data_IF_707905359532
#
_entry.id   IF_707905359532
#
_cell.length_a   1.000
_cell.length_b   1.000
_cell.length_c   1.000
_cell.angle_alpha   90.00
_cell.angle_beta   90.00
_cell.angle_gamma   90.00
#
_symmetry.space_group_name_H-M   'P 1'
#
loop_
_entity.id
_entity.type
_entity.pdbx_description
1 polymer ?
#
# COMPACT_ATOMS: atom_id res chain seq x y z
N UNK A 1 -12.47 4.37 -12.04
CA UNK A 1 -11.05 4.14 -12.28
C UNK A 1 -10.73 2.72 -11.61
N UNK A 2 -9.81 2.07 -12.26
CA UNK A 2 -9.52 0.51 -12.43
C UNK A 2 -9.04 0.35 -10.49
N UNK A 3 -9.74 0.51 -9.27
CA UNK A 3 -9.10 0.26 -8.15
C UNK A 3 -8.87 -1.03 -8.08
N UNK A 4 -8.12 -1.23 -7.37
CA UNK A 4 -8.19 -3.26 -7.43
C UNK A 4 -8.98 -2.71 -5.60
N UNK A 5 -10.36 -3.77 -5.19
CA UNK A 5 -10.93 -3.45 -4.13
C UNK A 5 -9.99 -4.17 -3.26
N UNK A 6 -10.55 -3.76 -1.84
CA UNK A 6 -9.88 -4.65 -0.66
C UNK A 6 -9.84 -6.72 -0.90
N UNK A 7 -8.63 -7.05 -0.66
CA UNK A 7 -8.79 -8.68 -0.21
C UNK A 7 -8.33 -8.70 1.05
N UNK A 8 -9.01 -9.60 1.38
CA UNK A 8 -8.09 -10.61 2.82
C UNK A 8 -7.64 -11.71 2.15
N UNK A 9 -6.12 -11.43 2.21
CA UNK A 9 -5.39 -13.11 1.94
C UNK A 9 -5.38 -14.29 3.14
N UNK A 10 -5.49 -13.72 4.55
CA UNK A 10 -5.47 -14.11 5.83
C UNK A 10 -6.41 -13.36 6.59
N UNK A 11 -7.00 -14.63 7.37
CA UNK A 11 -8.12 -13.84 7.57
C UNK A 11 -7.43 -14.02 9.34
N UNK A 12 -6.85 -12.85 10.08
CA UNK A 12 -6.71 -12.52 12.03
C UNK A 12 -7.91 -12.96 12.85
N UNK A 13 -7.67 -13.72 13.66
CA UNK A 13 -8.62 -12.74 14.85
C UNK A 13 -9.06 -12.46 14.70
N UNK A 14 -10.31 -11.93 14.94
CA UNK A 14 -11.03 -10.37 14.97
C UNK A 14 -10.38 -9.38 16.61
N UNK A 15 -10.09 -9.75 17.48
CA UNK A 15 -9.34 -9.53 18.30
C UNK A 15 -7.38 -8.83 18.33
N UNK A 16 -6.92 -10.07 17.34
CA UNK A 16 -5.98 -9.61 17.35
C UNK A 16 -5.16 -7.67 16.96
N UNK A 17 -4.14 -7.46 16.96
CA UNK A 17 -3.73 -6.39 16.57
C UNK A 17 -2.95 -6.63 15.41
N UNK A 18 -3.60 -5.64 14.20
CA UNK A 18 -2.99 -5.98 12.95
C UNK A 18 -2.35 -4.43 12.70
N UNK A 19 -0.77 -4.58 11.78
CA UNK A 19 -0.10 -3.73 11.55
C UNK A 19 -0.85 -2.96 10.14
N UNK A 20 -0.97 -1.56 9.91
CA UNK A 20 -1.88 -1.30 9.09
C UNK A 20 -0.41 -0.26 8.36
N UNK A 21 -0.57 -0.28 6.76
CA UNK A 21 0.23 1.00 6.30
C UNK A 21 -0.66 1.57 5.28
N UNK A 22 -0.68 2.46 5.38
CA UNK A 22 -0.81 3.62 3.79
C UNK A 22 -0.25 3.90 3.25
N UNK A 23 -0.10 3.90 2.16
CA UNK A 23 1.07 4.66 1.09
C UNK A 23 0.39 5.86 -0.17
N UNK A 24 1.30 6.73 -0.35
CA UNK A 24 1.17 7.54 -1.52
C UNK A 24 2.19 7.55 -2.64
N UNK A 25 1.76 7.39 -3.75
CA UNK A 25 3.04 7.42 -4.89
C UNK A 25 2.56 8.38 -6.01
N UNK A 26 3.05 9.90 -5.97
CA UNK A 26 3.18 10.45 -7.12
C UNK A 26 4.42 10.33 -7.94
N UNK A 27 4.02 10.22 -9.60
CA UNK A 27 5.08 9.93 -10.65
C UNK A 27 5.32 11.22 -11.15
N UNK A 28 6.30 11.42 -11.39
CA UNK A 28 6.94 12.84 -12.16
C UNK A 28 6.09 13.18 -13.44
N UNK A 29 5.61 12.05 -14.43
CA UNK A 29 5.09 12.12 -15.48
C UNK A 29 4.31 11.29 -15.90
N UNK A 30 3.18 11.46 -16.75
CA UNK A 30 2.06 10.45 -17.07
C UNK A 30 2.93 9.13 -17.52
N UNK A 31 3.83 9.15 -18.33
CA UNK A 31 4.62 8.04 -18.55
C UNK A 31 4.73 6.96 -17.48
N UNK A 32 5.76 7.20 -16.82
CA UNK A 32 5.66 7.01 -15.02
C UNK A 32 4.50 6.66 -14.56
N UNK A 33 3.48 7.53 -14.81
CA UNK A 33 2.11 6.62 -13.97
C UNK A 33 1.31 5.53 -15.04
N UNK A 34 1.79 5.53 -16.08
CA UNK A 34 1.44 4.33 -16.86
C UNK A 34 2.33 3.10 -16.58
N UNK A 35 3.57 3.26 -15.92
CA UNK A 35 4.31 2.25 -15.98
C UNK A 35 4.37 1.37 -14.78
N UNK A 36 4.08 2.34 -14.02
CA UNK A 36 3.37 2.01 -12.21
C UNK A 36 2.61 1.36 -12.38
N UNK A 37 1.22 2.06 -13.49
CA UNK A 37 0.11 1.23 -13.20
C UNK A 37 -0.57 -0.20 -13.99
N UNK A 38 1.04 -0.60 -14.58
CA UNK A 38 1.07 -1.93 -15.35
C UNK A 38 1.70 -3.28 -14.32
N UNK A 39 1.97 -2.41 -13.24
CA UNK A 39 3.12 -3.53 -12.39
C UNK A 39 2.12 -3.70 -11.07
N UNK A 40 0.91 -2.58 -10.62
CA UNK A 40 0.08 -2.53 -9.51
C UNK A 40 -0.43 -3.91 -9.52
N UNK A 41 -1.07 -4.83 -10.64
CA UNK A 41 -1.50 -6.24 -10.08
C UNK A 41 -0.46 -7.42 -10.06
N UNK A 42 0.86 -7.41 -10.20
CA UNK A 42 1.91 -7.97 -9.55
C UNK A 42 2.04 -7.63 -8.45
N UNK A 43 2.69 -6.41 -8.17
CA UNK A 43 2.83 -6.11 -6.70
C UNK A 43 1.70 -6.39 -5.17
N UNK A 44 0.40 -6.62 -6.10
CA UNK A 44 -0.74 -6.81 -4.98
C UNK A 44 -0.77 -8.50 -4.56
N UNK A 45 -0.65 -9.03 -6.41
CA UNK A 45 -0.13 -10.75 -6.02
C UNK A 45 1.06 -10.74 -5.33
N UNK A 46 1.90 -10.28 -4.92
CA UNK A 46 2.96 -10.56 -4.62
C UNK A 46 2.58 -9.79 -2.77
N UNK A 47 1.56 -9.04 -2.50
CA UNK A 47 1.00 -8.81 -1.06
C UNK A 47 -0.25 -9.92 -0.45
N UNK A 48 -0.79 -10.48 -1.45
CA UNK A 48 -1.59 -11.69 -1.50
C UNK A 48 -1.13 -12.85 -0.80
N UNK A 49 0.39 -13.21 -1.06
CA UNK A 49 0.47 -14.38 -1.05
C UNK A 49 1.93 -14.22 0.04
N UNK A 50 1.83 -13.25 0.80
CA UNK A 50 2.86 -12.63 1.35
C UNK A 50 2.69 -13.58 2.81
N UNK A 51 3.49 -13.82 3.50
CA UNK A 51 3.12 -14.52 5.09
C UNK A 51 2.82 -13.43 5.84
N UNK A 52 1.89 -13.36 6.38
CA UNK A 52 1.32 -12.12 7.62
C UNK A 52 0.70 -11.07 7.11
N UNK A 53 0.47 -11.26 5.38
CA UNK A 53 -0.32 -10.24 4.61
C UNK A 53 -2.19 -10.52 5.55
N UNK A 54 -2.92 -9.70 5.64
CA UNK A 54 -3.87 -9.59 6.06
C UNK A 54 -5.00 -8.59 5.46
N UNK A 55 -4.39 -7.80 4.25
CA UNK A 55 -4.87 -7.35 3.73
C UNK A 55 -4.61 -6.45 2.41
N UNK A 56 -5.21 -6.32 1.57
CA UNK A 56 -4.43 -5.08 0.85
C UNK A 56 -5.73 -4.17 -0.29
N UNK A 57 -5.36 -3.46 -0.29
CA UNK A 57 -6.27 -2.32 -1.40
C UNK A 57 -5.39 -1.39 -2.44
N UNK A 58 -5.62 -1.17 -3.67
CA UNK A 58 -5.18 0.01 -4.71
C UNK A 58 -6.07 0.78 -5.09
N UNK A 59 -5.86 2.43 -4.78
CA UNK A 59 -6.33 3.30 -5.93
C UNK A 59 -5.47 4.04 -6.46
N UNK A 60 -6.10 3.82 -8.02
CA UNK A 60 -4.96 4.26 -9.11
C UNK A 60 -5.73 5.72 -10.00
N UNK A 61 -5.56 6.92 -9.36
CA UNK A 61 -5.56 7.80 -9.90
C UNK A 61 -4.59 8.56 -11.13
N UNK A 62 -4.66 7.65 -12.30
CA UNK A 62 -3.60 7.34 -12.89
C UNK A 62 -3.44 9.15 -13.83
N UNK A 63 -4.53 9.65 -14.90
CA UNK A 63 -4.66 10.90 -14.89
C UNK A 63 -3.96 12.00 -13.93
N UNK A 64 -4.00 11.75 -12.45
CA UNK A 64 -3.65 12.85 -11.37
C UNK A 64 -2.37 12.23 -10.93
N UNK A 65 -1.46 10.95 -11.29
CA UNK A 65 0.10 10.58 -12.02
C UNK A 65 0.15 9.77 -10.22
N UNK A 66 -0.75 9.86 -9.25
CA UNK A 66 -1.39 9.61 -7.85
C UNK A 66 -1.66 7.89 -7.71
N UNK A 67 -1.28 7.13 -7.15
CA UNK A 67 -1.59 5.61 -6.65
C UNK A 67 -1.46 5.84 -5.19
N UNK A 68 -2.34 4.97 -4.21
CA UNK A 68 -2.65 4.61 -3.50
C UNK A 68 -2.83 3.63 -2.78
N UNK A 69 -1.51 3.28 -2.14
CA UNK A 69 -1.73 1.54 -1.44
C UNK A 69 -2.53 1.65 0.00
N UNK A 70 -3.15 0.48 0.38
CA UNK A 70 -3.10 0.50 1.95
C UNK A 70 -3.73 -0.57 2.21
N UNK A 71 -2.71 -1.61 3.26
CA UNK A 71 -2.56 -2.73 3.39
C UNK A 71 -2.46 -2.78 5.04
N UNK A 72 -2.91 -4.21 5.60
CA UNK A 72 -2.42 -4.88 6.75
C UNK A 72 -1.75 -6.25 7.09
N UNK A 73 -0.87 -5.77 8.12
CA UNK A 73 -0.21 -7.18 8.28
C UNK A 73 -0.24 -7.58 9.84
N UNK A 74 0.10 -8.98 10.25
CA UNK A 74 0.32 -9.31 11.49
C UNK A 74 1.19 -8.21 12.23
N UNK A 75 2.05 -8.15 11.81
CA UNK A 75 2.88 -6.83 12.92
C UNK A 75 3.86 -6.40 11.92
N UNK A 76 4.88 -5.22 12.66
CA UNK A 76 5.46 -4.59 12.19
C UNK A 76 7.01 -5.59 10.81
N UNK A 77 7.63 -6.66 11.37
CA UNK A 77 7.97 -7.52 10.92
C UNK A 77 8.03 -8.41 9.63
N UNK A 78 6.38 -8.16 9.18
CA UNK A 78 6.03 -9.16 8.47
C UNK A 78 6.06 -8.45 7.35
N UNK A 79 5.74 -7.04 7.51
CA UNK A 79 5.76 -5.71 6.32
C UNK A 79 6.48 -5.94 6.48
N UNK A 80 7.95 -4.92 6.97
CA UNK A 80 9.19 -5.27 6.50
C UNK A 80 9.97 -6.14 5.97
N UNK A 81 9.55 -7.49 6.16
CA UNK A 81 10.07 -8.69 5.13
C UNK A 81 9.15 -8.71 3.96
N UNK A 82 8.41 -8.65 3.98
CA UNK A 82 7.64 -8.60 2.47
C UNK A 82 8.52 -7.25 1.78
N UNK A 83 8.68 -5.82 2.47
CA UNK A 83 9.18 -4.77 1.61
C UNK A 83 10.56 -5.13 1.45
N UNK A 84 11.67 -5.82 2.08
CA UNK A 84 12.88 -6.62 1.53
C UNK A 84 12.84 -7.45 0.48
N UNK A 85 11.81 -8.39 0.18
CA UNK A 85 11.94 -9.40 -0.60
C UNK A 85 11.71 -9.71 -1.76
N UNK A 86 12.53 -10.23 -2.52
CA UNK A 86 12.01 -10.11 -4.36
C UNK A 86 10.93 -10.50 -4.88
N UNK A 87 9.84 -10.36 -5.74
CA UNK A 87 10.25 -9.26 -6.28
C UNK A 87 10.06 -7.62 -6.02
N UNK A 88 9.93 -7.65 -5.12
CA UNK A 88 9.19 -6.63 -4.38
C UNK A 88 10.44 -5.44 -3.98
N UNK A 89 11.59 -5.42 -3.81
CA UNK A 89 12.09 -4.93 -3.48
C UNK A 89 13.32 -3.86 -4.42
N UNK A 90 13.77 -5.35 -5.93
CA UNK A 90 13.80 -4.63 -7.04
C UNK A 90 12.67 -3.93 -7.78
N UNK A 91 11.63 -4.09 -7.98
CA UNK A 91 10.29 -2.95 -8.51
C UNK A 91 10.13 -1.86 -7.86
N UNK A 92 10.44 -1.94 -6.36
CA UNK A 92 10.41 -0.68 -5.52
C UNK A 92 11.49 0.34 -6.08
N UNK A 93 12.53 -0.01 -6.66
CA UNK A 93 13.55 0.64 -6.45
C UNK A 93 14.02 1.05 -8.02
N UNK A 94 12.89 0.45 -8.72
CA UNK A 94 12.88 0.94 -9.99
C UNK A 94 12.03 1.59 -10.40
N UNK A 95 10.75 1.80 -9.51
CA UNK A 95 9.95 2.69 -9.54
C UNK A 95 10.13 3.91 -8.67
N UNK A 96 11.39 4.22 -8.09
CA UNK A 96 11.75 5.34 -7.46
C UNK A 96 12.55 6.50 -8.17
N UNK A 97 13.09 5.84 -9.08
CA UNK A 97 13.49 6.36 -10.31
C UNK A 97 12.40 7.61 -11.28
N UNK A 98 11.25 7.22 -11.12
CA UNK A 98 10.71 7.97 -11.64
C UNK A 98 8.95 8.64 -10.58
N UNK A 99 9.69 8.51 -9.69
CA UNK A 99 8.89 9.49 -8.44
C UNK A 99 8.73 10.58 -8.34
N UNK A 100 8.09 11.63 -7.96
CA UNK A 100 8.05 13.34 -7.73
C UNK A 100 8.25 13.14 -5.98
N UNK A 101 7.03 12.62 -5.57
CA UNK A 101 6.88 12.11 -4.24
C UNK A 101 6.42 10.82 -3.59
N UNK A 102 6.76 10.47 -2.85
CA UNK A 102 6.76 9.10 -1.66
C UNK A 102 6.19 9.46 -0.54
N UNK A 103 4.99 9.23 0.02
CA UNK A 103 4.77 9.44 1.82
C UNK A 103 3.76 7.79 1.99
N UNK A 104 4.49 7.75 3.21
CA UNK A 104 3.72 6.24 3.96
C UNK A 104 3.55 6.79 5.69
N UNK A 105 2.11 6.20 6.03
CA UNK A 105 1.90 6.40 7.11
C UNK A 105 1.46 5.24 7.81
N UNK A 106 1.81 4.46 8.95
CA UNK A 106 1.60 3.35 9.67
C UNK A 106 0.74 3.31 11.36
N UNK A 107 0.32 2.36 11.75
CA UNK A 107 -0.81 2.37 12.49
C UNK A 107 -1.05 1.18 12.73
N UNK A 108 -1.79 0.72 14.22
CA UNK A 108 -2.29 -0.65 14.45
C UNK A 108 -3.33 -0.37 14.83
N UNK A 109 -4.22 -1.21 14.32
CA UNK A 109 -5.77 -1.30 14.93
C UNK A 109 -6.16 -2.66 15.20
N UNK A 110 -7.54 -3.11 15.62
CA UNK A 110 -7.80 -4.80 15.78
C UNK A 110 -8.37 -5.03 14.70
N UNK A 111 -8.21 -6.38 13.90
CA UNK A 111 -8.16 -6.52 12.70
C UNK A 111 -10.35 -6.23 12.91
N UNK A 112 -11.06 -6.72 13.42
CA UNK A 112 -12.73 -6.59 13.27
C UNK A 112 -12.41 -5.27 12.52
N UNK A 113 -11.61 -4.30 12.66
CA UNK A 113 -11.76 -2.85 12.12
C UNK A 113 -11.40 -3.30 10.34
N UNK A 114 -10.43 -3.59 9.85
CA UNK A 114 -10.49 -4.08 8.51
C UNK A 114 -12.00 -4.39 7.83
N UNK A 115 -12.40 -4.00 6.40
CA UNK A 115 -10.87 -3.08 6.11
C UNK A 115 -11.19 -1.65 6.01
N UNK A 116 -9.57 -0.99 6.49
CA UNK A 116 -9.83 0.46 6.59
C UNK A 116 -10.54 1.58 5.18
N UNK A 117 -11.21 2.47 5.63
CA UNK A 117 -12.11 3.25 4.59
C UNK A 117 -10.64 4.04 4.00
N UNK A 118 -10.82 4.01 2.61
CA UNK A 118 -10.02 5.04 2.11
C UNK A 118 -10.01 6.66 2.81
N UNK A 119 -11.11 7.26 3.31
CA UNK A 119 -10.86 8.47 3.77
C UNK A 119 -10.23 8.34 5.21
N UNK A 120 -10.09 7.50 5.77
CA UNK A 120 -9.32 7.68 6.53
C UNK A 120 -7.85 7.47 6.52
N UNK A 121 -7.75 6.23 5.26
CA UNK A 121 -6.39 6.59 4.90
C UNK A 121 -5.70 7.43 4.30
N UNK A 122 -6.56 8.34 3.83
CA UNK A 122 -6.38 9.86 3.30
C UNK A 122 -6.14 10.91 3.89
N UNK A 123 -6.71 10.83 4.54
CA UNK A 123 -6.71 11.60 6.22
C UNK A 123 -4.97 11.39 6.79
N UNK A 124 -4.96 9.86 7.45
CA UNK A 124 -3.86 9.93 8.01
C UNK A 124 -2.38 10.56 7.04
N UNK A 125 -2.41 10.06 5.91
CA UNK A 125 -1.91 10.69 4.55
C UNK A 125 -1.51 12.06 4.47
N UNK A 126 -2.05 12.82 4.81
CA UNK A 126 -2.30 13.95 4.65
C UNK A 126 -1.45 15.32 5.87
N UNK A 127 -2.01 14.22 7.19
CA UNK A 127 -1.47 14.67 8.53
C UNK A 127 0.12 14.19 8.57
N UNK A 128 0.79 13.12 7.75
CA UNK A 128 2.02 13.31 8.04
C UNK A 128 2.76 13.94 7.03
N UNK A 129 1.93 14.63 5.97
CA UNK A 129 2.38 15.30 4.92
C UNK A 129 3.05 16.58 5.45
N UNK A 130 1.86 17.05 6.52
CA UNK A 130 1.65 18.37 7.26
C UNK A 130 2.80 18.48 8.47
N UNK A 131 3.33 17.32 8.83
CA UNK A 131 4.71 17.05 9.93
C UNK A 131 5.63 17.69 9.93
N UNK A 132 6.25 17.87 8.65
CA UNK A 132 7.56 18.27 7.75
C UNK A 132 7.22 19.77 7.39
#
# INVERSE_FOLDING_TARGET
MPDIPWSTPTQAAPDADVYVMASRFETSTLTGALRFFLKAPGIIGQIRKAPGAHGVALRARVLGRTFLTLSAWEDRDALYRFAGSEPHRSSSRAAAAFMKESAFTFWTVKAAELPISWTEAERRLAEQKTAY
#
